data_IF_559199075392
#
_entry.id   IF_559199075392
#
_cell.length_a   1.000
_cell.length_b   1.000
_cell.length_c   1.000
_cell.angle_alpha   90.00
_cell.angle_beta   90.00
_cell.angle_gamma   90.00
#
_symmetry.space_group_name_H-M   'P 1'
#
loop_
_entity.id
_entity.type
_entity.pdbx_description
1 polymer ?
#
# COMPACT_ATOMS: atom_id res chain seq x y z
N UNK A 1 5.39 32.82 14.73
CA UNK A 1 4.03 33.72 15.31
C UNK A 1 3.21 34.14 14.21
N UNK A 2 3.23 34.77 12.69
CA UNK A 2 2.21 35.32 12.05
C UNK A 2 1.44 33.88 11.04
N UNK A 3 2.11 33.05 10.34
CA UNK A 3 1.58 31.58 10.37
C UNK A 3 0.65 30.58 11.57
N UNK A 4 1.54 30.88 12.74
CA UNK A 4 0.77 30.12 13.77
C UNK A 4 -0.89 30.63 14.28
N UNK A 5 -0.49 32.40 13.85
CA UNK A 5 -1.85 33.03 14.35
C UNK A 5 -2.60 32.77 13.10
N UNK A 6 -2.40 33.00 12.04
CA UNK A 6 -3.16 32.69 11.10
C UNK A 6 -3.71 30.89 11.05
N UNK A 7 -3.01 30.25 11.46
CA UNK A 7 -3.89 28.75 11.76
C UNK A 7 -4.67 28.65 12.65
N UNK A 8 -4.32 29.23 13.65
CA UNK A 8 -5.26 29.32 15.01
C UNK A 8 -6.66 30.23 14.40
N UNK A 9 -6.58 31.18 13.78
CA UNK A 9 -7.89 32.04 13.66
C UNK A 9 -8.80 31.58 12.41
N UNK A 10 -8.43 30.53 11.75
CA UNK A 10 -8.97 29.61 10.81
C UNK A 10 -8.88 28.31 11.25
N UNK A 11 -8.92 27.57 12.15
CA UNK A 11 -8.83 26.28 12.64
C UNK A 11 -8.42 25.44 12.27
N UNK A 12 -7.10 25.22 11.52
CA UNK A 12 -6.45 24.61 10.52
C UNK A 12 -5.13 23.83 11.12
N UNK A 13 -4.83 22.66 10.87
CA UNK A 13 -3.80 21.90 11.27
C UNK A 13 -2.41 22.56 10.72
N UNK A 14 -1.06 22.10 11.37
CA UNK A 14 -0.27 22.47 11.02
C UNK A 14 1.19 21.32 10.86
N UNK A 15 1.52 20.81 9.66
CA UNK A 15 2.45 20.17 9.96
C UNK A 15 3.69 20.36 9.52
N UNK A 16 4.33 20.12 10.88
CA UNK A 16 5.42 20.14 11.36
C UNK A 16 6.78 18.95 10.57
N UNK A 17 7.38 19.10 9.68
CA UNK A 17 8.34 18.44 8.83
C UNK A 17 9.67 18.44 8.92
N UNK A 18 10.64 17.48 9.58
CA UNK A 18 12.19 17.25 8.96
C UNK A 18 12.58 16.36 8.07
N UNK A 19 13.25 16.86 7.13
CA UNK A 19 13.97 16.27 5.90
C UNK A 19 15.14 15.56 6.48
N UNK A 20 15.20 14.81 6.27
CA UNK A 20 16.78 13.99 6.65
C UNK A 20 17.76 15.18 6.05
N UNK A 21 17.96 15.45 4.43
CA UNK A 21 18.68 16.35 4.08
C UNK A 21 18.58 17.55 4.30
N UNK A 22 17.45 18.08 5.21
CA UNK A 22 17.45 19.94 5.15
C UNK A 22 18.51 20.05 6.89
N UNK A 23 18.28 19.07 7.34
CA UNK A 23 19.69 18.93 9.08
C UNK A 23 20.96 20.30 8.37
N UNK A 24 20.82 21.03 9.02
CA UNK A 24 22.24 22.16 8.61
C UNK A 24 23.40 21.31 9.56
N UNK A 25 23.18 20.68 10.25
CA UNK A 25 24.27 20.26 11.06
C UNK A 25 24.84 18.40 10.80
N UNK A 26 24.40 18.21 9.28
CA UNK A 26 24.24 16.83 8.49
C UNK A 26 25.37 16.70 7.71
N UNK A 27 26.42 16.30 7.71
CA UNK A 27 27.60 15.86 6.91
C UNK A 27 27.49 14.66 6.54
N UNK A 28 28.18 14.29 5.00
CA UNK A 28 28.31 12.68 4.77
C UNK A 28 28.59 11.95 5.21
N UNK A 29 29.52 12.25 6.28
CA UNK A 29 30.03 11.10 7.38
C UNK A 29 29.43 10.38 8.56
N UNK A 30 28.47 11.50 8.75
CA UNK A 30 27.35 11.10 10.07
C UNK A 30 26.87 9.68 10.01
N UNK A 31 27.21 8.63 11.11
CA UNK A 31 26.49 7.70 11.03
C UNK A 31 25.26 7.49 11.05
N UNK A 32 24.48 6.37 10.66
CA UNK A 32 22.93 6.07 10.62
C UNK A 32 22.45 6.86 12.34
N UNK A 33 22.46 5.84 13.20
CA UNK A 33 21.76 6.23 14.81
C UNK A 33 22.04 7.92 15.15
N UNK A 34 22.75 8.53 14.38
CA UNK A 34 23.66 10.02 14.70
C UNK A 34 22.19 10.74 13.73
N UNK A 35 22.10 10.92 12.68
CA UNK A 35 20.91 11.40 11.95
C UNK A 35 19.97 11.34 12.37
N UNK A 36 19.27 10.11 13.14
CA UNK A 36 18.22 9.89 13.44
C UNK A 36 17.86 10.95 14.64
N UNK A 37 18.70 10.92 15.78
CA UNK A 37 18.79 12.17 16.92
C UNK A 37 19.05 13.16 16.56
N UNK A 38 19.67 13.78 15.13
CA UNK A 38 19.53 15.07 15.09
C UNK A 38 18.51 15.21 14.31
N UNK A 39 17.38 14.53 13.52
CA UNK A 39 16.01 14.89 13.36
C UNK A 39 15.41 15.02 14.37
N UNK A 40 15.13 14.00 15.55
CA UNK A 40 14.51 13.96 16.65
C UNK A 40 14.64 15.34 17.53
N UNK A 41 16.33 15.83 17.57
CA UNK A 41 16.44 16.83 17.95
C UNK A 41 15.55 18.42 17.33
N UNK A 42 15.93 18.65 15.59
CA UNK A 42 14.99 19.24 15.04
C UNK A 42 13.66 19.47 15.14
N UNK A 43 12.98 18.04 15.10
CA UNK A 43 11.79 17.89 15.58
C UNK A 43 10.97 18.97 16.89
N UNK A 44 11.89 17.92 17.36
CA UNK A 44 11.82 18.77 18.72
C UNK A 44 11.92 20.06 19.41
N UNK A 45 12.82 21.39 18.71
CA UNK A 45 12.92 22.35 18.26
C UNK A 45 11.41 22.75 17.83
N UNK A 46 11.02 21.84 17.01
CA UNK A 46 9.71 22.62 16.31
C UNK A 46 8.56 22.33 17.06
N UNK A 47 8.67 21.19 17.83
CA UNK A 47 7.37 20.87 18.68
C UNK A 47 6.96 21.93 19.93
N UNK A 48 8.18 22.14 20.53
CA UNK A 48 8.32 23.28 21.70
C UNK A 48 8.56 25.08 20.80
N UNK A 49 8.66 25.18 19.95
CA UNK A 49 8.49 26.73 19.16
C UNK A 49 6.80 26.70 19.19
N UNK A 50 5.79 25.55 18.59
CA UNK A 50 4.25 25.77 18.52
C UNK A 50 3.84 25.51 19.88
N UNK A 51 4.07 25.08 20.85
CA UNK A 51 3.64 24.43 22.31
C UNK A 51 3.68 25.83 22.80
N UNK A 52 4.98 26.42 22.79
CA UNK A 52 5.33 28.02 23.70
C UNK A 52 4.40 28.88 23.15
N UNK A 53 4.05 28.80 21.47
CA UNK A 53 2.88 29.68 21.12
C UNK A 53 1.23 29.33 21.60
N UNK A 54 1.27 27.90 22.05
CA UNK A 54 0.19 27.49 22.72
C UNK A 54 -0.89 26.92 21.54
N UNK A 55 -0.14 26.27 20.54
CA UNK A 55 -1.03 25.73 19.36
C UNK A 55 -0.16 24.33 19.28
N UNK A 56 -1.35 23.70 19.55
CA UNK A 56 -1.58 22.19 20.04
C UNK A 56 -1.94 21.15 18.42
N UNK A 57 -2.30 21.79 17.39
CA UNK A 57 -2.91 21.44 16.32
C UNK A 57 -1.71 21.01 15.23
N UNK A 58 -1.34 19.98 15.85
CA UNK A 58 0.17 19.66 14.97
C UNK A 58 0.24 18.55 14.18
N UNK A 59 0.84 17.85 13.07
CA UNK A 59 0.68 16.54 12.42
C UNK A 59 2.74 16.58 12.41
N UNK A 60 3.11 15.72 12.63
CA UNK A 60 4.43 15.76 12.65
C UNK A 60 4.66 14.79 11.61
N UNK A 61 5.97 15.30 10.64
CA UNK A 61 6.35 14.63 9.62
C UNK A 61 7.97 14.46 9.60
N UNK A 62 9.15 13.00 9.78
CA UNK A 62 10.40 12.94 9.27
C UNK A 62 10.24 11.70 8.36
N UNK A 63 11.07 12.53 7.37
CA UNK A 63 11.43 11.64 6.11
C UNK A 63 13.07 11.32 5.64
N UNK A 64 13.18 10.43 5.49
CA UNK A 64 14.58 10.30 4.56
C UNK A 64 14.36 9.51 3.44
N UNK A 65 15.50 9.44 2.75
CA UNK A 65 15.54 8.69 1.14
C UNK A 65 15.37 7.32 1.75
N UNK A 66 15.92 6.79 2.71
CA UNK A 66 16.17 5.52 3.15
C UNK A 66 15.31 4.87 4.20
N UNK A 67 14.72 4.11 3.92
CA UNK A 67 13.72 2.85 4.38
C UNK A 67 13.74 2.79 5.74
N UNK A 68 15.08 2.42 6.00
CA UNK A 68 15.39 1.81 7.34
C UNK A 68 15.30 2.98 8.41
N UNK A 69 16.49 4.51 8.37
CA UNK A 69 16.00 5.18 8.42
C UNK A 69 14.58 5.96 8.59
N UNK A 70 13.90 5.86 8.00
CA UNK A 70 12.64 6.51 7.91
C UNK A 70 11.73 5.65 8.83
N UNK A 71 12.25 4.35 8.78
CA UNK A 71 11.50 3.46 9.85
C UNK A 71 11.38 3.90 11.18
N UNK A 72 12.70 4.20 11.79
CA UNK A 72 13.69 4.25 12.87
C UNK A 72 13.13 5.60 13.12
N UNK A 73 12.96 6.54 12.46
CA UNK A 73 13.39 7.89 13.44
C UNK A 73 11.27 7.87 13.64
N UNK A 74 10.60 7.71 12.60
CA UNK A 74 9.26 7.75 12.70
C UNK A 74 8.52 6.61 14.25
N UNK A 75 9.53 5.39 14.19
CA UNK A 75 9.03 4.79 15.83
C UNK A 75 9.67 5.53 16.65
N UNK A 76 10.55 6.44 16.78
CA UNK A 76 11.38 7.30 17.70
C UNK A 76 10.08 8.32 18.01
N UNK A 77 9.48 8.98 16.88
CA UNK A 77 8.68 10.07 17.13
C UNK A 77 7.51 9.45 17.86
N UNK A 78 6.84 8.49 17.83
CA UNK A 78 5.70 7.73 17.99
C UNK A 78 5.90 7.55 19.61
N UNK A 79 7.08 7.35 19.99
CA UNK A 79 7.39 6.91 21.68
C UNK A 79 7.75 8.79 22.03
N UNK A 80 8.24 9.24 21.67
CA UNK A 80 8.73 10.64 22.31
C UNK A 80 7.67 11.68 22.17
N UNK A 81 6.76 12.27 21.27
CA UNK A 81 5.58 12.72 20.78
C UNK A 81 4.45 11.93 20.98
N UNK A 82 3.37 12.93 21.51
CA UNK A 82 1.76 12.73 21.18
C UNK A 82 0.63 13.56 20.27
N UNK A 83 1.47 13.21 19.14
CA UNK A 83 0.95 14.01 18.12
C UNK A 83 0.67 13.29 16.59
N UNK A 84 -0.27 12.79 16.25
CA UNK A 84 -0.43 12.49 15.00
C UNK A 84 0.94 12.99 13.70
N UNK A 85 1.07 11.43 13.32
CA UNK A 85 2.00 11.35 12.38
C UNK A 85 2.07 11.05 11.22
N UNK A 86 2.30 11.94 10.31
CA UNK A 86 2.10 12.02 8.24
C UNK A 86 3.92 11.22 7.72
N UNK A 87 3.48 10.12 7.53
CA UNK A 87 4.44 8.98 7.13
C UNK A 87 4.42 9.14 5.75
N UNK A 88 6.07 9.02 5.27
CA UNK A 88 6.19 8.54 3.87
C UNK A 88 7.79 8.78 3.25
N UNK A 89 7.85 7.84 2.61
CA UNK A 89 9.45 7.95 2.51
C UNK A 89 10.08 9.04 1.25
N UNK A 90 10.96 9.73 1.35
CA UNK A 90 11.59 11.32 0.27
C UNK A 90 12.39 10.45 -0.65
N UNK A 91 12.10 11.20 -2.15
CA UNK A 91 13.13 10.76 -3.12
C UNK A 91 13.06 9.27 -3.54
N UNK A 92 11.70 8.66 -3.29
CA UNK A 92 11.93 7.44 -3.65
C UNK A 92 11.82 6.93 -5.46
N UNK A 93 12.19 7.81 -6.16
CA UNK A 93 12.52 7.52 -7.56
C UNK A 93 11.09 7.62 -8.54
N UNK A 94 11.20 6.82 -9.81
CA UNK A 94 9.97 6.46 -10.64
C UNK A 94 8.82 5.60 -10.12
N UNK A 95 7.87 5.65 -10.67
CA UNK A 95 6.59 5.01 -9.78
C UNK A 95 7.36 2.97 -9.73
N UNK A 96 7.97 2.39 -10.49
CA UNK A 96 8.74 1.09 -9.95
C UNK A 96 9.59 0.84 -8.91
N UNK A 97 10.46 1.95 -9.31
CA UNK A 97 11.14 2.05 -8.29
C UNK A 97 11.24 2.33 -7.07
N UNK A 98 9.90 3.56 -6.50
CA UNK A 98 9.17 3.67 -5.73
C UNK A 98 8.27 2.72 -4.79
N UNK A 99 7.74 2.07 -5.26
CA UNK A 99 6.77 0.99 -5.40
C UNK A 99 7.34 0.20 -3.66
N UNK A 100 9.05 -0.60 -4.03
CA UNK A 100 9.21 -1.77 -2.82
C UNK A 100 9.61 -0.72 -1.34
N UNK A 101 10.53 0.31 -1.97
CA UNK A 101 11.02 0.99 -0.59
C UNK A 101 9.27 1.62 0.01
N UNK A 102 9.05 2.59 -0.77
CA UNK A 102 7.53 3.00 0.05
C UNK A 102 6.54 1.71 0.59
N UNK A 103 6.68 0.51 -0.04
CA UNK A 103 5.45 -0.06 0.54
C UNK A 103 6.43 -0.96 1.83
N UNK A 104 7.84 -1.09 2.07
CA UNK A 104 8.32 -1.44 2.92
C UNK A 104 8.36 -0.35 4.00
N UNK A 105 8.30 0.63 3.41
CA UNK A 105 8.65 2.17 4.65
C UNK A 105 7.29 1.74 5.44
N UNK A 106 6.17 2.90 4.31
CA UNK A 106 4.79 3.02 5.07
C UNK A 106 4.35 1.53 5.87
N UNK A 107 4.45 0.41 5.06
CA UNK A 107 3.95 -0.88 5.45
C UNK A 107 4.02 -1.18 6.60
N UNK A 108 5.58 -1.50 7.43
CA UNK A 108 6.14 -1.38 8.66
C UNK A 108 5.61 -0.63 9.52
N UNK A 109 5.17 0.51 9.36
CA UNK A 109 4.98 1.57 10.35
C UNK A 109 3.32 1.63 10.54
N UNK A 110 2.68 1.65 9.75
CA UNK A 110 1.22 1.31 9.43
C UNK A 110 0.83 -0.49 10.25
N UNK A 111 1.32 -1.31 10.02
CA UNK A 111 1.50 -2.65 10.60
C UNK A 111 1.78 -2.26 12.19
N UNK A 112 2.89 -1.47 12.48
CA UNK A 112 2.45 -1.38 14.20
C UNK A 112 2.25 0.27 14.63
N UNK A 113 1.12 0.38 13.47
CA UNK A 113 0.01 1.33 14.62
C UNK A 113 0.08 2.44 14.34
N UNK A 114 1.71 3.04 13.65
CA UNK A 114 2.37 4.24 13.62
C UNK A 114 2.14 4.57 12.02
N UNK A 115 1.44 6.02 12.28
CA UNK A 115 1.36 7.07 11.36
C UNK A 115 -0.18 6.98 11.11
N UNK A 116 -1.00 7.73 11.15
CA UNK A 116 -2.59 8.67 10.35
C UNK A 116 -2.62 9.34 9.46
N UNK A 117 -1.64 9.65 8.64
CA UNK A 117 -1.66 9.97 7.32
C UNK A 117 0.03 9.59 6.64
N UNK A 118 -0.65 9.24 4.92
CA UNK A 118 0.60 9.05 3.94
C UNK A 118 0.51 9.68 3.15
N UNK A 119 2.18 9.32 2.75
CA UNK A 119 2.54 10.03 1.33
C UNK A 119 3.31 9.05 1.17
N UNK A 120 3.32 8.57 -0.11
CA UNK A 120 3.82 7.73 -1.35
C UNK A 120 4.59 9.15 -2.81
N UNK A 121 5.83 9.11 -2.32
CA UNK A 121 6.41 10.51 -3.19
C UNK A 121 6.76 9.49 -4.70
N UNK A 122 6.38 9.97 -5.92
CA UNK A 122 7.08 9.62 -7.16
C UNK A 122 7.73 10.43 -7.91
N UNK A 123 8.12 10.36 -8.76
CA UNK A 123 8.68 11.11 -10.04
C UNK A 123 7.85 10.89 -10.99
N UNK A 124 6.54 11.83 -11.60
CA UNK A 124 5.89 11.71 -12.71
C UNK A 124 4.43 11.96 -12.44
N UNK A 125 3.16 10.97 -12.95
CA UNK A 125 1.98 11.48 -12.65
C UNK A 125 1.76 11.07 -11.20
N UNK A 126 1.58 12.31 -10.62
CA UNK A 126 0.53 12.01 -9.37
C UNK A 126 -0.40 11.31 -8.75
N UNK A 127 -1.50 10.32 -9.62
CA UNK A 127 -2.06 9.69 -9.57
C UNK A 127 -1.47 8.45 -9.09
N UNK A 128 -0.07 8.16 -9.63
CA UNK A 128 0.50 6.60 -9.04
C UNK A 128 0.66 6.60 -7.70
N UNK A 129 1.05 7.89 -7.36
CA UNK A 129 0.82 8.10 -5.26
C UNK A 129 -0.29 7.32 -5.13
N UNK A 130 -1.26 7.94 -4.88
CA UNK A 130 -2.65 7.80 -4.76
C UNK A 130 -2.53 5.73 -4.79
N UNK A 131 -2.52 5.16 -6.62
CA UNK A 131 -2.52 4.10 -6.30
C UNK A 131 -1.72 3.15 -5.24
N UNK A 132 -0.35 3.39 -5.53
CA UNK A 132 0.60 2.79 -4.65
C UNK A 132 -0.10 2.76 -2.84
N UNK A 133 -0.16 4.11 -2.66
CA UNK A 133 -0.09 4.17 -1.37
C UNK A 133 -2.05 3.66 -1.00
N UNK A 134 -3.08 3.15 -1.71
CA UNK A 134 -4.01 2.18 -1.48
C UNK A 134 -3.77 1.13 -1.42
N UNK A 135 -2.94 0.56 -2.53
CA UNK A 135 -1.83 -1.10 -2.13
C UNK A 135 -1.67 -1.01 -1.11
N UNK A 136 -0.88 -0.15 -0.41
CA UNK A 136 -0.49 -0.35 0.89
C UNK A 136 -1.40 -0.05 1.41
N UNK A 137 -1.97 0.21 1.68
CA UNK A 137 -3.22 0.34 2.79
C UNK A 137 -4.36 -0.85 2.46
N UNK A 138 -4.58 -1.16 1.32
CA UNK A 138 -5.33 -2.59 0.98
C UNK A 138 -4.85 -3.99 1.40
N UNK A 139 -3.00 -4.02 1.75
CA UNK A 139 -2.83 -5.01 1.44
C UNK A 139 -2.46 -5.32 3.04
N UNK A 140 -2.71 -4.22 3.92
CA UNK A 140 -3.02 -4.36 5.67
C UNK A 140 -4.10 -4.22 6.33
N UNK A 141 -5.25 -4.36 5.27
CA UNK A 141 -6.74 -4.07 5.61
C UNK A 141 -7.01 -3.32 5.83
N UNK A 142 -6.24 -1.66 5.64
CA UNK A 142 -6.55 -0.92 6.40
C UNK A 142 -7.57 -0.09 5.29
N UNK A 143 -8.01 -0.31 4.06
CA UNK A 143 -8.59 -0.27 3.44
C UNK A 143 -9.38 -0.78 2.68
N UNK A 144 -10.48 -0.86 2.45
CA UNK A 144 -11.26 -2.10 1.58
C UNK A 144 -11.37 -2.12 0.39
N UNK A 145 -11.86 -3.27 -0.01
CA UNK A 145 -11.16 -3.20 -1.88
C UNK A 145 -12.56 -2.42 -2.13
N UNK A 146 -12.36 -1.46 -2.60
CA UNK A 146 -13.34 -0.81 -3.33
C UNK A 146 -13.46 -1.52 -4.88
N UNK A 147 -13.39 -2.19 -5.49
CA UNK A 147 -13.40 -3.33 -6.66
C UNK A 147 -12.73 -4.46 -6.64
N UNK A 148 -12.30 -5.16 -7.76
CA UNK A 148 -11.71 -6.55 -7.54
C UNK A 148 -10.83 -6.90 -7.61
N UNK A 149 -10.53 -7.74 -7.19
CA UNK A 149 -9.42 -8.45 -6.70
C UNK A 149 -8.45 -9.71 -7.25
N UNK A 150 -7.97 -10.31 -7.66
CA UNK A 150 -7.16 -11.06 -9.07
C UNK A 150 -6.22 -11.86 -8.10
N UNK A 151 -6.43 -12.57 -7.83
CA UNK A 151 -5.72 -13.79 -7.52
C UNK A 151 -5.35 -15.29 -8.05
N UNK A 152 -3.67 -15.06 -8.31
CA UNK A 152 -3.62 -15.42 -9.66
C UNK A 152 -2.18 -16.43 -8.89
N UNK A 153 -2.75 -18.08 -9.22
CA UNK A 153 -1.73 -19.14 -9.56
C UNK A 153 0.22 -18.83 -9.64
N UNK A 154 0.99 -19.25 -8.79
CA UNK A 154 2.24 -18.44 -9.54
C UNK A 154 3.51 -19.52 -10.30
N UNK A 155 2.35 -20.45 -10.49
CA UNK A 155 2.58 -21.55 -11.96
C UNK A 155 3.48 -22.58 -10.70
N UNK A 156 3.02 -23.86 -11.43
CA UNK A 156 4.64 -24.89 -11.06
C UNK A 156 4.24 -25.94 -11.54
N UNK A 157 5.17 -27.19 -11.23
CA UNK A 157 5.30 -28.54 -12.45
C UNK A 157 3.96 -28.95 -12.81
N UNK A 158 2.66 -29.04 -11.95
CA UNK A 158 1.18 -28.97 -11.62
C UNK A 158 0.31 -28.09 -13.10
N UNK A 159 0.63 -27.30 -13.68
CA UNK A 159 0.21 -26.70 -14.09
C UNK A 159 0.19 -26.79 -15.77
N UNK A 160 -1.10 -26.95 -16.09
CA UNK A 160 -2.02 -27.40 -17.27
C UNK A 160 -2.05 -26.77 -18.35
N UNK A 161 -2.26 -25.12 -17.81
CA UNK A 161 -2.52 -24.17 -18.94
C UNK A 161 -1.42 -22.99 -18.93
N UNK A 162 -1.82 -22.24 -19.73
CA UNK A 162 -1.06 -20.92 -19.73
C UNK A 162 -2.40 -19.98 -18.86
N UNK A 163 -1.54 -19.83 -17.55
CA UNK A 163 -2.19 -19.12 -16.49
C UNK A 163 -2.12 -17.38 -16.52
N UNK A 164 -0.69 -17.54 -17.08
CA UNK A 164 -0.59 -16.17 -16.97
C UNK A 164 -1.42 -15.57 -18.35
N UNK A 165 -1.27 -15.79 -19.21
CA UNK A 165 -2.74 -15.11 -20.54
C UNK A 165 -4.02 -15.86 -20.24
N UNK A 166 -4.20 -16.41 -19.24
CA UNK A 166 -5.83 -16.55 -18.69
C UNK A 166 -5.84 -15.29 -17.64
N UNK A 167 -4.85 -15.23 -16.80
CA UNK A 167 -4.78 -14.00 -15.97
C UNK A 167 -4.93 -12.58 -16.36
N UNK A 168 -4.38 -12.43 -17.58
CA UNK A 168 -4.25 -11.70 -18.02
C UNK A 168 -5.72 -10.83 -18.87
N UNK A 169 -6.07 -12.17 -19.51
CA UNK A 169 -7.61 -11.77 -20.15
C UNK A 169 -8.82 -11.33 -19.06
N UNK A 170 -8.68 -12.14 -17.97
CA UNK A 170 -9.37 -11.87 -16.52
C UNK A 170 -9.63 -10.39 -16.04
N UNK A 171 -7.95 -9.98 -15.67
CA UNK A 171 -7.56 -8.97 -15.74
C UNK A 171 -8.81 -7.84 -16.30
N UNK A 172 -8.35 -8.01 -17.75
CA UNK A 172 -8.76 -6.87 -18.76
C UNK A 172 -10.99 -6.71 -18.26
N UNK A 173 -10.86 -8.47 -18.39
CA UNK A 173 -12.59 -8.18 -17.64
C UNK A 173 -13.12 -7.32 -16.66
N UNK A 174 -12.42 -7.61 -15.64
CA UNK A 174 -12.23 -7.00 -14.84
C UNK A 174 -11.94 -5.62 -14.39
N UNK A 175 -11.22 -4.89 -14.94
CA UNK A 175 -11.56 -3.51 -15.49
C UNK A 175 -12.65 -2.69 -15.78
N UNK A 176 -13.33 -3.29 -15.72
CA UNK A 176 -15.41 -2.71 -16.01
C UNK A 176 -16.22 -3.27 -14.68
N UNK A 177 -15.48 -3.70 -13.92
CA UNK A 177 -16.28 -4.52 -12.71
C UNK A 177 -16.02 -3.45 -11.57
N UNK A 178 -16.90 -3.00 -10.85
CA UNK A 178 -16.64 -1.62 -9.39
C UNK A 178 -17.13 -2.38 -8.08
N UNK A 179 -18.00 -3.75 -8.58
CA UNK A 179 -18.08 -4.24 -7.28
C UNK A 179 -16.67 -4.77 -6.81
N UNK A 180 -16.65 -4.86 -5.08
CA UNK A 180 -15.89 -5.71 -4.57
C UNK A 180 -15.86 -7.36 -5.10
N UNK A 181 -14.94 -7.87 -5.67
CA UNK A 181 -15.19 -9.08 -5.67
C UNK A 181 -13.67 -9.63 -5.72
N UNK A 182 -13.69 -11.24 -5.14
CA UNK A 182 -11.79 -11.50 -5.35
C UNK A 182 -12.43 -12.64 -6.16
N UNK A 183 -11.88 -12.76 -7.14
CA UNK A 183 -11.54 -13.46 -8.57
C UNK A 183 -10.05 -14.45 -8.36
N UNK A 184 -10.21 -15.63 -8.57
CA UNK A 184 -9.25 -16.59 -8.51
C UNK A 184 -8.75 -17.15 -9.79
N UNK A 185 -8.14 -17.30 -10.52
CA UNK A 185 -7.43 -18.19 -11.32
C UNK A 185 -6.07 -19.51 -11.10
N UNK A 186 -6.59 -20.22 -11.35
CA UNK A 186 -5.78 -21.50 -10.85
C UNK A 186 -5.13 -22.27 -11.87
N UNK A 187 -3.64 -22.63 -12.00
CA UNK A 187 -3.53 -23.54 -13.22
C UNK A 187 -3.60 -25.02 -13.02
N UNK A 188 -4.33 -25.37 -11.87
CA UNK A 188 -4.50 -26.84 -11.77
C UNK A 188 -5.43 -27.03 -10.81
N UNK A 189 -6.22 -28.21 -11.11
CA UNK A 189 -7.15 -28.41 -9.81
C UNK A 189 -6.82 -29.62 -8.93
N UNK A 190 -5.02 -29.74 -9.06
CA UNK A 190 -4.90 -30.46 -7.54
C UNK A 190 -5.12 -29.16 -6.53
N UNK A 191 -4.00 -28.47 -5.97
CA UNK A 191 -4.03 -27.44 -4.97
C UNK A 191 -4.99 -26.23 -5.45
N UNK A 192 -4.79 -26.13 -6.78
CA UNK A 192 -6.41 -24.90 -7.32
C UNK A 192 -7.48 -24.54 -6.06
N UNK A 193 -8.11 -25.57 -5.88
CA UNK A 193 -9.40 -25.43 -5.42
C UNK A 193 -9.24 -25.48 -3.80
N UNK A 194 -8.06 -25.18 -2.83
CA UNK A 194 -7.61 -24.99 -2.08
C UNK A 194 -6.98 -23.76 -1.31
N UNK A 195 -6.22 -23.36 -2.65
CA UNK A 195 -5.61 -21.95 -3.00
C UNK A 195 -6.63 -20.85 -3.43
N UNK A 196 -7.67 -21.35 -3.73
CA UNK A 196 -9.20 -20.57 -3.85
C UNK A 196 -9.93 -20.80 -3.08
N UNK A 197 -10.02 -20.78 -1.81
CA UNK A 197 -11.26 -21.28 -1.29
C UNK A 197 -11.50 -19.82 -0.46
N UNK A 198 -11.16 -18.93 -0.06
CA UNK A 198 -11.21 -17.71 0.46
C UNK A 198 -11.66 -16.62 -1.34
N UNK A 199 -12.15 -16.98 -2.29
CA UNK A 199 -11.95 -16.54 -3.57
C UNK A 199 -13.82 -16.56 -3.69
N UNK A 200 -14.31 -15.73 -4.40
CA UNK A 200 -15.73 -15.37 -4.35
C UNK A 200 -16.15 -15.94 -5.56
N UNK A 201 -15.42 -15.98 -6.65
CA UNK A 201 -15.31 -16.60 -7.73
C UNK A 201 -13.82 -17.37 -8.11
N UNK A 202 -13.55 -18.58 -8.40
CA UNK A 202 -12.26 -19.23 -8.75
C UNK A 202 -12.16 -20.00 -10.15
N UNK A 203 -11.66 -20.31 -11.02
CA UNK A 203 -11.52 -21.22 -12.18
C UNK A 203 -9.92 -22.04 -11.52
N UNK A 204 -10.31 -23.06 -11.48
CA UNK A 204 -8.96 -23.70 -11.33
C UNK A 204 -9.10 -24.73 -12.99
N UNK A 205 -8.40 -24.45 -13.40
CA UNK A 205 -7.93 -24.91 -15.06
C UNK A 205 -6.72 -26.48 -15.05
N UNK A 206 -7.06 -27.38 -15.85
CA UNK A 206 -6.56 -28.25 -16.25
C UNK A 206 -7.51 -29.27 -17.22
N UNK A 207 -6.57 -29.87 -18.13
CA UNK A 207 -6.57 -31.24 -19.03
C UNK A 207 -7.51 -30.45 -20.19
N UNK A 208 -7.81 -29.55 -20.78
CA UNK A 208 -8.31 -28.29 -21.88
C UNK A 208 -10.22 -28.10 -21.11
N UNK A 209 -9.92 -28.41 -19.51
CA UNK A 209 -11.03 -27.81 -19.01
C UNK A 209 -10.93 -26.46 -18.01
N UNK A 210 -11.63 -26.45 -17.39
CA UNK A 210 -12.05 -25.07 -16.70
C UNK A 210 -13.34 -26.06 -15.68
N UNK A 211 -12.40 -25.60 -14.33
CA UNK A 211 -13.94 -26.02 -13.34
C UNK A 211 -13.68 -24.85 -12.79
N UNK A 212 -14.93 -23.99 -12.47
CA UNK A 212 -15.52 -22.72 -11.63
C UNK A 212 -15.78 -23.33 -10.14
N UNK A 213 -15.49 -22.62 -9.22
CA UNK A 213 -16.17 -22.50 -7.66
C UNK A 213 -16.51 -21.15 -7.73
N UNK A 214 -17.35 -20.96 -6.98
CA UNK A 214 -18.35 -19.58 -6.07
C UNK A 214 -18.08 -20.06 -4.99
N UNK A 215 -17.48 -19.29 -4.07
CA UNK A 215 -17.51 -19.70 -2.64
C UNK A 215 -16.85 -20.97 -2.23
N UNK A 216 -15.99 -21.50 -2.66
CA UNK A 216 -15.33 -22.85 -2.41
C UNK A 216 -16.00 -24.10 -2.95
N UNK A 217 -16.99 -23.69 -3.71
CA UNK A 217 -18.26 -24.87 -4.13
C UNK A 217 -18.10 -24.93 -5.54
N UNK A 218 -18.20 -26.06 -5.95
CA UNK A 218 -17.91 -26.54 -7.56
C UNK A 218 -19.34 -26.34 -8.08
N UNK A 219 -19.20 -25.28 -9.30
CA UNK A 219 -20.49 -24.93 -9.61
C UNK A 219 -20.94 -25.19 -11.00
N UNK A 220 -19.58 -25.20 -11.85
CA UNK A 220 -19.57 -25.60 -13.04
C UNK A 220 -18.67 -26.05 -13.40
N UNK A 221 -18.48 -27.45 -14.66
CA UNK A 221 -16.89 -27.55 -15.95
C UNK A 221 -17.48 -27.54 -16.95
N UNK A 222 -16.68 -26.28 -17.97
CA UNK A 222 -16.18 -25.77 -18.91
C UNK A 222 -15.33 -25.96 -20.04
N UNK A 223 -15.48 -25.87 -21.40
CA UNK A 223 -13.70 -26.24 -22.31
C UNK A 223 -13.14 -24.81 -21.87
N UNK A 224 -12.42 -25.36 -22.10
CA UNK A 224 -11.12 -23.87 -21.64
C UNK A 224 -11.77 -23.25 -22.65
N UNK A 225 -12.19 -23.10 -24.21
CA UNK A 225 -12.30 -22.11 -25.00
C UNK A 225 -13.62 -21.19 -24.45
N UNK A 226 -14.33 -21.83 -23.28
CA UNK A 226 -15.94 -21.07 -23.30
C UNK A 226 -15.30 -20.53 -21.92
N UNK A 227 -14.02 -20.85 -20.93
CA UNK A 227 -13.91 -20.48 -19.93
C UNK A 227 -14.03 -18.66 -19.73
N UNK A 228 -13.44 -17.90 -19.97
CA UNK A 228 -13.67 -16.85 -19.84
C UNK A 228 -14.61 -16.17 -19.92
N UNK A 229 -15.86 -16.15 -20.77
CA UNK A 229 -17.22 -15.57 -20.92
C UNK A 229 -17.88 -16.31 -19.72
N UNK A 230 -17.90 -17.36 -19.29
CA UNK A 230 -18.51 -18.20 -18.39
C UNK A 230 -18.13 -17.62 -17.23
N UNK A 231 -16.67 -17.51 -16.76
CA UNK A 231 -16.43 -16.59 -16.03
C UNK A 231 -17.10 -15.21 -15.45
N UNK A 232 -16.89 -14.34 -16.80
CA UNK A 232 -17.18 -13.05 -16.60
C UNK A 232 -18.50 -13.02 -16.48
N UNK A 233 -19.52 -13.93 -17.01
CA UNK A 233 -20.94 -13.99 -17.16
C UNK A 233 -21.01 -14.38 -15.31
N UNK A 234 -20.49 -15.08 -14.63
CA UNK A 234 -20.67 -15.08 -13.41
C UNK A 234 -19.85 -13.92 -12.19
N UNK A 235 -19.12 -13.20 -12.68
CA UNK A 235 -18.40 -11.85 -12.07
C UNK A 235 -19.68 -11.07 -12.16
N UNK A 236 -20.39 -10.62 -13.54
CA UNK A 236 -20.94 -9.32 -13.34
C UNK A 236 -22.35 -10.09 -12.94
N UNK A 237 -22.84 -11.70 -12.79
CA UNK A 237 -23.73 -11.33 -11.67
C UNK A 237 -24.04 -12.24 -10.48
N UNK A 238 -22.65 -11.60 -9.76
CA UNK A 238 -22.18 -11.46 -8.26
C UNK A 238 -22.65 -10.36 -7.89
#
# INVERSE_FOLDING_TARGET
TRIIDCAKSHKIAIRAGVNEASIRDLKSDVAPAKRIALMLKEMRSFVRLFEKHGFDNLVLSAKSADTVRTIEVNRAIATNFDYPIHIGLTHAGLPEDALIPSSVAIGTLLAEGIGDTIRVSVAGDPVKEIVIGRQILRSLGLESHAGPELIVCPTCGRCQVNVVALAKKVRKRLESVTKPVRVAVMGCVVNGPGEAADADIAVCAGAGKGYIYKNGKKIAVVEEANLLDVMAEKIENF
#
